data_IF_216792465990
#
_entry.id   IF_216792465990
#
_cell.length_a   1.000
_cell.length_b   1.000
_cell.length_c   1.000
_cell.angle_alpha   90.00
_cell.angle_beta   90.00
_cell.angle_gamma   90.00
#
_symmetry.space_group_name_H-M   'P 1'
#
loop_
_entity.id
_entity.type
_entity.pdbx_description
1 polymer ?
#
# COMPACT_ATOMS: atom_id res chain seq x y z
N UNK A 1 11.16 25.08 24.92
CA UNK A 1 11.36 24.14 24.08
C UNK A 1 11.19 22.99 25.14
N UNK A 2 9.62 22.26 24.80
CA UNK A 2 9.74 21.21 26.19
C UNK A 2 9.86 19.70 25.77
N UNK A 3 10.49 19.41 26.01
CA UNK A 3 10.97 17.74 25.73
C UNK A 3 10.03 17.11 26.03
N UNK A 4 9.23 16.32 25.86
CA UNK A 4 7.69 15.71 26.95
C UNK A 4 9.36 14.39 27.02
N UNK A 5 9.14 13.87 27.90
CA UNK A 5 9.57 12.63 28.76
C UNK A 5 9.05 11.58 28.20
N UNK A 6 9.29 10.56 27.25
CA UNK A 6 8.76 9.80 27.14
C UNK A 6 9.19 8.36 27.59
N UNK A 7 8.67 7.71 28.13
CA UNK A 7 9.00 6.41 29.08
C UNK A 7 9.52 5.67 28.49
N UNK A 8 10.43 5.51 29.12
CA UNK A 8 11.43 4.00 28.24
C UNK A 8 11.20 2.71 28.67
N UNK A 9 10.22 2.36 29.19
CA UNK A 9 9.36 1.10 29.94
C UNK A 9 8.96 0.66 28.85
N UNK A 10 9.68 -0.52 28.09
CA UNK A 10 8.41 -0.94 26.51
C UNK A 10 8.08 -2.50 27.41
N UNK A 11 7.39 -2.40 27.95
CA UNK A 11 6.28 -2.96 28.92
C UNK A 11 5.03 -2.80 28.51
N UNK A 12 4.84 -1.23 27.80
CA UNK A 12 3.31 -0.31 27.69
C UNK A 12 2.70 -0.94 26.86
N UNK A 13 3.42 -1.64 25.34
CA UNK A 13 2.46 -1.78 24.44
C UNK A 13 1.67 -3.58 24.73
N UNK A 14 0.92 -3.43 24.74
CA UNK A 14 -0.20 -5.09 24.71
C UNK A 14 -0.29 -4.90 23.29
N UNK A 15 0.19 -6.22 22.67
CA UNK A 15 -0.18 -6.50 21.19
C UNK A 15 -1.47 -6.69 20.64
N UNK A 16 -2.30 -7.27 21.86
CA UNK A 16 -3.50 -7.56 21.95
C UNK A 16 -4.83 -6.79 21.46
N UNK A 17 -4.78 -5.44 21.98
CA UNK A 17 -5.43 -4.05 21.76
C UNK A 17 -5.64 -3.55 20.89
N UNK A 18 -4.32 -3.64 19.85
CA UNK A 18 -4.23 -3.02 18.21
C UNK A 18 -5.22 -3.97 16.90
N UNK A 19 -4.88 -5.86 17.72
CA UNK A 19 -5.86 -6.71 17.14
C UNK A 19 -7.39 -6.56 16.96
N UNK A 20 -7.71 -6.15 18.09
CA UNK A 20 -9.36 -6.14 18.16
C UNK A 20 -10.10 -4.82 17.31
N UNK A 21 -9.46 -3.68 16.97
CA UNK A 21 -9.62 -2.57 16.08
C UNK A 21 -9.09 -2.69 14.67
N UNK A 22 -8.96 -3.78 14.11
CA UNK A 22 -8.73 -4.43 12.71
C UNK A 22 -10.01 -5.58 12.38
N UNK A 23 -10.66 -5.70 13.34
CA UNK A 23 -11.72 -6.76 12.98
C UNK A 23 -13.31 -6.07 13.11
N UNK A 24 -13.16 -4.82 13.38
CA UNK A 24 -14.75 -4.06 12.97
C UNK A 24 -14.85 -3.52 11.56
N UNK A 25 -13.73 -3.67 10.68
CA UNK A 25 -14.01 -3.01 9.32
C UNK A 25 -14.53 -4.10 8.56
N UNK A 26 -14.57 -5.50 8.76
CA UNK A 26 -14.77 -6.85 7.83
C UNK A 26 -16.78 -6.26 7.75
N UNK A 27 -17.59 -5.87 7.61
CA UNK A 27 -18.03 -5.75 6.37
C UNK A 27 -19.27 -4.43 6.24
N UNK A 28 -18.95 -4.07 4.87
CA UNK A 28 -19.94 -3.99 3.59
C UNK A 28 -19.37 -3.96 2.04
N UNK A 29 -19.39 -5.18 1.91
CA UNK A 29 -19.75 -4.98 0.64
C UNK A 29 -21.10 -5.43 0.00
N UNK A 30 -21.58 -3.84 -0.14
CA UNK A 30 -22.54 -3.60 -1.19
C UNK A 30 -23.07 -2.24 -2.02
N UNK A 31 -22.93 -2.76 -3.42
CA UNK A 31 -23.56 -1.85 -4.50
C UNK A 31 -23.80 -0.45 -4.53
N UNK A 32 -22.87 0.13 -5.23
CA UNK A 32 -23.77 1.00 -5.70
C UNK A 32 -23.26 2.73 -6.19
N UNK A 33 -22.59 3.52 -7.23
CA UNK A 33 -22.91 4.24 -8.11
C UNK A 33 -22.56 4.28 -9.55
N UNK A 34 -23.34 4.72 -10.71
CA UNK A 34 -23.35 4.89 -11.58
C UNK A 34 -23.61 6.80 -11.18
N UNK A 35 -22.58 7.19 -12.10
CA UNK A 35 -23.53 8.52 -12.81
C UNK A 35 -21.92 9.32 -13.84
N UNK A 36 -22.62 9.83 -15.02
CA UNK A 36 -22.30 10.32 -15.95
C UNK A 36 -21.90 12.35 -15.68
N UNK A 37 -20.88 12.77 -17.13
CA UNK A 37 -20.96 13.92 -17.34
C UNK A 37 -19.80 15.04 -17.47
N UNK A 38 -18.96 14.91 -18.44
CA UNK A 38 -17.48 15.49 -18.62
C UNK A 38 -18.34 17.51 -18.79
N UNK A 39 -17.06 18.23 -18.37
CA UNK A 39 -15.64 18.22 -19.01
C UNK A 39 -14.93 18.98 -18.01
N UNK A 40 -13.78 18.59 -17.71
CA UNK A 40 -12.11 19.20 -17.77
C UNK A 40 -11.14 17.72 -18.01
N UNK A 41 -10.17 17.99 -18.81
CA UNK A 41 -9.52 16.50 -18.85
C UNK A 41 -8.32 16.58 -18.19
N UNK A 42 -8.19 16.45 -16.64
CA UNK A 42 -7.25 14.99 -16.34
C UNK A 42 -7.97 13.98 -15.35
N UNK A 43 -7.58 12.91 -16.50
CA UNK A 43 -7.93 11.30 -16.22
C UNK A 43 -7.83 11.49 -14.86
N UNK A 44 -8.73 11.31 -13.40
CA UNK A 44 -8.53 10.37 -12.37
C UNK A 44 -9.23 9.77 -12.75
N UNK A 45 -8.50 8.15 -13.07
CA UNK A 45 -8.79 7.24 -12.96
C UNK A 45 -9.12 7.05 -11.45
N UNK A 46 -9.99 6.51 -11.32
CA UNK A 46 -9.67 5.91 -9.81
C UNK A 46 -8.65 3.99 -9.89
N UNK A 47 -7.77 4.41 -9.68
CA UNK A 47 -7.07 3.49 -9.69
C UNK A 47 -7.52 2.05 -8.75
N UNK A 48 -8.40 1.03 -9.41
CA UNK A 48 -8.39 0.31 -8.66
C UNK A 48 -7.08 -0.82 -8.41
N UNK A 49 -7.06 -0.87 -7.32
CA UNK A 49 -5.66 -1.58 -6.76
C UNK A 49 -5.92 -3.00 -6.48
N UNK A 50 -5.21 -3.55 -7.73
CA UNK A 50 -5.25 -5.09 -7.07
C UNK A 50 -4.39 -5.90 -6.12
N UNK A 51 -4.70 -6.62 -5.24
CA UNK A 51 -4.00 -7.38 -4.32
C UNK A 51 -3.04 -8.06 -5.04
N UNK A 52 -1.79 -7.57 -5.49
CA UNK A 52 -0.61 -8.26 -6.07
C UNK A 52 0.55 -9.12 -4.95
N UNK A 53 0.33 -8.77 -3.80
CA UNK A 53 1.31 -9.40 -2.71
C UNK A 53 1.89 -11.23 -3.31
N UNK A 54 0.70 -11.60 -3.51
CA UNK A 54 0.63 -12.79 -3.17
C UNK A 54 0.98 -13.67 -4.40
N UNK A 55 1.47 -12.88 -5.54
CA UNK A 55 1.88 -12.71 -6.73
C UNK A 55 3.20 -12.93 -6.90
N UNK A 56 3.85 -11.48 -6.18
CA UNK A 56 5.20 -11.45 -6.48
C UNK A 56 5.79 -10.90 -5.02
N UNK A 57 6.69 -12.09 -5.07
CA UNK A 57 7.87 -11.38 -3.90
C UNK A 57 9.11 -10.76 -4.56
N UNK A 58 9.68 -10.76 -5.35
CA UNK A 58 10.69 -9.84 -5.79
C UNK A 58 10.53 -9.23 -7.59
N UNK A 59 11.19 -7.73 -7.70
CA UNK A 59 11.38 -7.64 -9.34
C UNK A 59 12.78 -7.38 -9.70
N UNK A 60 13.40 -7.11 -10.73
CA UNK A 60 14.02 -6.62 -11.38
C UNK A 60 13.85 -5.05 -11.94
N UNK A 61 14.27 -4.48 -11.47
CA UNK A 61 14.70 -2.86 -12.43
C UNK A 61 15.24 -2.46 -13.01
N UNK A 62 14.96 -2.43 -13.85
CA UNK A 62 16.37 -2.27 -15.41
C UNK A 62 16.53 -1.07 -15.22
N UNK A 63 17.99 -0.44 -15.19
CA UNK A 63 18.62 0.75 -15.15
C UNK A 63 19.47 0.76 -16.44
N UNK A 64 19.62 2.08 -16.79
CA UNK A 64 21.14 2.09 -17.71
C UNK A 64 22.45 1.82 -17.09
N UNK A 65 22.63 1.59 -15.78
CA UNK A 65 23.72 1.22 -15.57
C UNK A 65 23.89 -0.26 -15.08
N UNK A 66 22.46 -1.26 -15.35
CA UNK A 66 22.78 -2.37 -14.76
C UNK A 66 21.03 -2.53 -14.30
N UNK A 67 20.76 -4.18 -14.05
CA UNK A 67 19.90 -4.39 -13.16
C UNK A 67 19.96 -4.42 -11.73
N UNK A 68 19.04 -3.84 -10.93
CA UNK A 68 18.84 -4.18 -9.61
C UNK A 68 17.60 -5.51 -9.24
N UNK A 69 18.20 -6.25 -8.70
CA UNK A 69 16.84 -7.11 -7.88
C UNK A 69 16.67 -6.83 -6.36
N UNK A 70 15.40 -6.51 -6.45
CA UNK A 70 15.18 -6.10 -5.13
C UNK A 70 13.83 -7.46 -4.52
N UNK A 71 14.19 -7.89 -3.92
CA UNK A 71 12.89 -8.27 -2.73
C UNK A 71 11.91 -7.65 -1.91
N UNK A 72 10.83 -8.25 -1.80
CA UNK A 72 9.50 -7.64 -1.37
C UNK A 72 9.09 -8.54 -0.07
N UNK A 73 9.13 -7.56 1.25
CA UNK A 73 8.74 -7.60 2.57
C UNK A 73 7.37 -7.98 2.62
N UNK A 74 6.07 -8.26 2.00
CA UNK A 74 4.55 -8.35 1.93
C UNK A 74 3.88 -8.07 2.67
N UNK A 75 4.39 -9.40 3.87
CA UNK A 75 3.54 -9.87 4.92
C UNK A 75 3.80 -8.11 5.86
N UNK A 76 5.18 -7.87 5.91
CA UNK A 76 6.01 -6.83 6.59
C UNK A 76 5.10 -5.20 6.66
N UNK A 77 5.26 -5.18 5.20
CA UNK A 77 4.63 -4.27 4.74
C UNK A 77 3.83 -4.04 3.24
N UNK A 78 2.84 -4.70 3.62
CA UNK A 78 1.44 -4.97 2.21
C UNK A 78 1.16 -3.47 1.64
N UNK A 79 0.82 -2.78 2.52
CA UNK A 79 0.67 -1.34 1.72
C UNK A 79 1.54 -1.00 0.85
N UNK A 80 2.63 -0.82 1.01
CA UNK A 80 3.37 -0.26 0.12
C UNK A 80 3.94 -1.01 -0.87
N UNK A 81 4.11 -2.44 0.12
CA UNK A 81 4.13 -2.92 -1.63
C UNK A 81 3.17 -3.10 -2.28
N UNK A 82 2.22 -3.87 -2.22
CA UNK A 82 1.13 -3.65 -3.02
C UNK A 82 0.92 -2.57 -3.70
N UNK A 83 1.51 -1.25 -3.13
CA UNK A 83 1.06 -0.27 -4.21
C UNK A 83 2.43 0.22 -5.72
N UNK A 84 3.66 -0.11 -4.98
CA UNK A 84 5.19 -0.48 -5.83
C UNK A 84 4.27 -1.11 -6.99
N UNK A 85 3.76 -2.52 -6.73
CA UNK A 85 3.25 -3.12 -7.46
C UNK A 85 2.45 -2.75 -8.71
N UNK A 86 1.51 -2.40 -8.17
CA UNK A 86 0.28 -1.74 -9.00
C UNK A 86 1.01 -0.77 -9.82
N UNK A 87 1.55 0.19 -9.09
CA UNK A 87 2.26 1.40 -10.16
C UNK A 87 3.47 0.72 -11.40
N UNK A 88 4.06 -0.51 -11.12
CA UNK A 88 4.94 -0.67 -11.92
C UNK A 88 4.50 -1.49 -12.89
N UNK A 89 3.35 -2.54 -12.78
CA UNK A 89 2.30 -2.78 -13.87
C UNK A 89 1.42 -1.98 -14.90
N UNK A 90 1.48 -0.72 -14.23
CA UNK A 90 0.85 -0.04 -15.15
C UNK A 90 2.00 1.25 -15.96
N UNK A 91 3.15 0.55 -16.00
CA UNK A 91 4.97 1.19 -16.29
C UNK A 91 5.06 2.72 -15.64
N UNK A 92 4.19 2.70 -14.38
CA UNK A 92 4.63 4.26 -14.06
C UNK A 92 6.05 4.34 -13.87
N UNK A 93 7.07 3.57 -13.61
CA UNK A 93 8.36 3.62 -13.35
C UNK A 93 9.28 3.19 -14.73
N UNK A 94 8.33 3.28 -15.67
CA UNK A 94 9.46 3.07 -17.43
C UNK A 94 9.61 4.64 -17.91
N UNK A 95 10.65 4.76 -17.73
CA UNK A 95 11.86 6.16 -18.13
C UNK A 95 12.23 5.91 -19.89
#
# INVERSE_FOLDING_TARGET
MNEKNIPSDSSAYDDSDVVEKINDTKNNQAAKTQSSAAPDEQTQQQVQLENLIAEFNQAIIKTNFGDIKVEFYGQESPLTVNNFLNLAKIGFYNN
#
